data_IF_914544100232
#
_entry.id   IF_914544100232
#
_cell.length_a   1.000
_cell.length_b   1.000
_cell.length_c   1.000
_cell.angle_alpha   90.00
_cell.angle_beta   90.00
_cell.angle_gamma   90.00
#
_symmetry.space_group_name_H-M   'P 1'
#
loop_
_entity.id
_entity.type
_entity.pdbx_description
1 polymer ?
#
# COMPACT_ATOMS: atom_id res chain seq x y z
N UNK A 1 -14.76 -47.63 -19.47
CA UNK A 1 -13.70 -46.05 -19.97
C UNK A 1 -12.38 -46.73 -20.73
N UNK A 2 -12.64 -46.55 -21.93
CA UNK A 2 -12.19 -46.90 -22.90
C UNK A 2 -10.40 -45.66 -23.27
N UNK A 3 -9.23 -45.95 -23.39
CA UNK A 3 -8.36 -45.43 -23.69
C UNK A 3 -9.07 -44.36 -24.92
N UNK A 4 -9.74 -44.65 -25.86
CA UNK A 4 -10.23 -44.47 -26.93
C UNK A 4 -11.42 -42.92 -26.56
N UNK A 5 -11.93 -42.79 -25.28
CA UNK A 5 -12.66 -42.04 -24.54
C UNK A 5 -11.80 -40.87 -23.84
N UNK A 6 -10.69 -41.16 -23.67
CA UNK A 6 -9.82 -40.00 -23.53
C UNK A 6 -8.96 -39.25 -24.16
N UNK A 7 -8.69 -39.56 -24.95
CA UNK A 7 -8.35 -38.94 -26.37
C UNK A 7 -9.34 -38.03 -26.97
N UNK A 8 -10.41 -38.37 -27.46
CA UNK A 8 -11.07 -37.55 -27.48
C UNK A 8 -11.68 -36.72 -27.01
N UNK A 9 -11.30 -36.37 -25.75
CA UNK A 9 -11.75 -35.02 -24.57
C UNK A 9 -10.43 -34.27 -25.00
N UNK A 10 -8.92 -34.49 -25.24
CA UNK A 10 -7.97 -33.37 -25.82
C UNK A 10 -7.81 -33.19 -27.11
N UNK A 11 -8.79 -33.37 -28.36
CA UNK A 11 -8.51 -32.80 -29.31
C UNK A 11 -9.52 -31.73 -29.44
N UNK A 12 -10.42 -31.15 -28.28
CA UNK A 12 -11.01 -29.90 -28.67
C UNK A 12 -10.29 -28.49 -28.61
N UNK A 13 -9.55 -28.07 -29.94
CA UNK A 13 -9.02 -27.05 -30.22
C UNK A 13 -9.89 -25.75 -30.20
N UNK A 14 -9.71 -24.75 -28.98
CA UNK A 14 -11.00 -23.09 -29.52
C UNK A 14 -10.55 -22.87 -30.63
N UNK A 15 -11.67 -23.00 -31.28
CA UNK A 15 -11.61 -22.03 -32.64
C UNK A 15 -11.05 -20.50 -32.15
N UNK A 16 -9.88 -19.95 -32.85
CA UNK A 16 -9.68 -18.88 -32.70
C UNK A 16 -10.38 -17.97 -33.72
N UNK A 17 -10.80 -17.05 -33.56
CA UNK A 17 -11.16 -16.11 -34.52
C UNK A 17 -10.41 -14.76 -34.44
N UNK A 18 -9.71 -13.96 -35.64
CA UNK A 18 -8.86 -12.79 -35.50
C UNK A 18 -9.92 -11.84 -36.01
N UNK A 19 -9.64 -10.89 -35.14
CA UNK A 19 -10.46 -9.33 -35.72
C UNK A 19 -9.38 -8.82 -37.49
N UNK A 20 -10.17 -8.74 -38.24
CA UNK A 20 -9.66 -7.97 -39.59
C UNK A 20 -8.97 -6.73 -38.94
N UNK A 21 -8.05 -5.88 -40.26
CA UNK A 21 -7.54 -4.86 -39.36
C UNK A 21 -8.33 -4.12 -39.70
N UNK A 22 -9.53 -3.66 -40.41
CA UNK A 22 -10.44 -2.80 -40.62
C UNK A 22 -11.42 -2.97 -39.42
N UNK A 23 -12.01 -3.97 -38.99
CA UNK A 23 -12.66 -4.73 -37.69
C UNK A 23 -11.94 -3.98 -36.46
N UNK A 24 -10.63 -3.98 -36.51
CA UNK A 24 -9.92 -3.58 -35.09
C UNK A 24 -9.86 -2.20 -35.48
N UNK A 25 -9.74 -1.46 -36.44
CA UNK A 25 -10.03 0.03 -36.69
C UNK A 25 -11.18 0.50 -36.06
N UNK A 26 -12.12 0.03 -36.60
CA UNK A 26 -13.58 0.33 -35.93
C UNK A 26 -13.81 0.11 -34.74
N UNK A 27 -13.46 -1.23 -34.18
CA UNK A 27 -13.58 -1.14 -32.70
C UNK A 27 -12.97 -0.31 -31.88
N UNK A 28 -11.32 -0.02 -32.48
CA UNK A 28 -10.58 1.09 -31.84
C UNK A 28 -11.51 2.59 -31.85
N UNK A 29 -11.88 2.85 -33.01
CA UNK A 29 -12.74 4.59 -33.28
C UNK A 29 -13.71 4.35 -32.26
N UNK A 30 -14.78 3.02 -32.43
CA UNK A 30 -16.04 3.32 -31.54
C UNK A 30 -15.34 2.99 -29.71
N UNK A 31 -14.52 2.66 -29.13
CA UNK A 31 -14.35 3.24 -28.11
C UNK A 31 -13.94 4.17 -27.47
N UNK A 32 -14.91 4.55 -26.71
CA UNK A 32 -15.13 5.82 -26.55
C UNK A 32 -13.89 6.39 -25.38
N UNK A 33 -12.88 7.32 -26.27
CA UNK A 33 -11.37 7.60 -25.38
C UNK A 33 -12.65 8.68 -24.17
N UNK A 34 -12.39 8.33 -22.85
CA UNK A 34 -12.93 9.26 -21.57
C UNK A 34 -12.51 10.32 -21.55
N UNK A 35 -13.06 11.41 -21.16
CA UNK A 35 -12.57 12.70 -21.14
C UNK A 35 -11.71 12.95 -20.06
N UNK A 36 -10.55 13.68 -21.18
CA UNK A 36 -9.24 14.05 -20.10
C UNK A 36 -9.98 15.33 -19.56
N UNK A 37 -9.59 15.01 -17.93
CA UNK A 37 -9.56 15.95 -17.20
C UNK A 37 -10.37 16.79 -16.56
N UNK A 38 -11.15 16.85 -16.35
CA UNK A 38 -12.46 17.54 -15.10
C UNK A 38 -11.44 18.62 -14.44
N UNK A 39 -12.11 19.30 -13.91
CA UNK A 39 -11.21 20.12 -13.28
C UNK A 39 -11.35 19.47 -11.72
N UNK A 40 -10.31 19.42 -10.83
CA UNK A 40 -10.55 18.65 -9.65
C UNK A 40 -11.88 18.88 -8.80
N UNK A 41 -12.95 18.05 -9.04
CA UNK A 41 -13.76 18.08 -8.44
C UNK A 41 -13.81 17.87 -6.89
N UNK A 42 -14.67 18.53 -5.83
CA UNK A 42 -14.47 18.44 -4.49
C UNK A 42 -14.16 16.80 -4.21
N UNK A 43 -14.73 15.86 -4.88
CA UNK A 43 -14.89 14.17 -4.92
C UNK A 43 -12.94 14.29 -4.70
N UNK A 44 -12.50 14.98 -5.37
CA UNK A 44 -10.93 14.56 -5.72
C UNK A 44 -10.09 14.94 -4.58
N UNK A 45 -10.26 16.34 -3.74
CA UNK A 45 -9.49 16.84 -3.09
C UNK A 45 -10.10 15.49 -1.22
N UNK A 46 -11.72 15.22 -1.64
CA UNK A 46 -11.21 14.20 -0.53
C UNK A 46 -10.84 12.78 -0.67
N UNK A 47 -11.16 12.40 -1.71
CA UNK A 47 -10.14 11.43 -2.24
C UNK A 47 -8.78 11.36 -1.92
N UNK A 48 -8.43 12.34 -2.40
CA UNK A 48 -6.55 12.59 -1.79
C UNK A 48 -6.58 12.91 -0.21
N UNK A 49 -7.33 13.10 0.59
CA UNK A 49 -7.20 13.26 2.12
C UNK A 49 -7.10 12.14 2.69
N UNK A 50 -7.95 11.27 2.06
CA UNK A 50 -8.50 9.77 2.30
C UNK A 50 -7.36 9.10 2.32
N UNK A 51 -6.80 9.16 1.44
CA UNK A 51 -5.66 8.33 0.97
C UNK A 51 -4.46 8.93 1.84
N UNK A 52 -4.12 10.29 1.83
CA UNK A 52 -3.06 10.99 3.23
C UNK A 52 -3.28 10.29 4.59
N UNK A 53 -4.82 10.40 4.63
CA UNK A 53 -4.92 9.81 5.92
C UNK A 53 -4.47 8.26 6.38
N UNK A 54 -5.00 7.69 5.52
CA UNK A 54 -4.31 6.29 5.47
C UNK A 54 -3.01 6.12 5.23
N UNK A 55 -2.54 6.79 4.42
CA UNK A 55 -0.94 6.27 4.58
C UNK A 55 0.16 6.89 5.81
N UNK A 56 -0.81 7.93 6.72
CA UNK A 56 -0.50 8.36 7.87
C UNK A 56 -0.78 7.76 8.94
N UNK A 57 -2.30 6.71 8.99
CA UNK A 57 -2.01 6.00 10.35
C UNK A 57 -1.19 4.66 9.22
N UNK A 58 -0.73 4.31 8.59
CA UNK A 58 0.18 3.30 7.91
C UNK A 58 1.40 3.29 8.16
N UNK A 59 1.79 4.36 8.46
CA UNK A 59 3.41 4.74 8.56
C UNK A 59 3.34 5.08 10.63
N UNK A 60 2.33 5.23 10.78
CA UNK A 60 2.38 5.25 12.51
C UNK A 60 2.29 4.37 13.06
N UNK A 61 1.79 3.18 12.86
CA UNK A 61 2.08 1.55 12.79
C UNK A 61 2.75 0.99 12.53
N UNK A 62 3.43 1.49 11.01
CA UNK A 62 5.08 0.54 10.79
C UNK A 62 5.95 1.20 11.77
N UNK A 63 5.82 2.61 11.94
CA UNK A 63 6.90 2.81 13.14
C UNK A 63 6.70 2.46 14.90
N UNK A 64 5.67 2.60 15.31
CA UNK A 64 5.51 2.08 16.58
C UNK A 64 5.72 0.48 16.56
N UNK A 65 5.67 -0.71 15.66
CA UNK A 65 5.86 -1.79 15.54
C UNK A 65 7.04 -2.19 15.50
N UNK A 66 7.94 -1.24 14.91
CA UNK A 66 9.18 -1.13 14.48
C UNK A 66 9.90 -0.56 15.65
N UNK A 67 9.98 0.44 16.35
CA UNK A 67 9.67 0.58 17.73
C UNK A 67 10.11 -0.09 18.92
N UNK A 68 8.52 -1.13 18.91
CA UNK A 68 9.10 -2.15 19.51
C UNK A 68 9.69 -3.04 19.60
N UNK A 69 9.69 -3.23 18.28
CA UNK A 69 10.88 -4.20 17.95
C UNK A 69 12.30 -3.96 18.37
N UNK A 70 12.77 -2.66 18.11
CA UNK A 70 14.29 -2.32 18.52
C UNK A 70 14.04 -2.24 19.80
N UNK A 71 13.30 -1.89 21.00
CA UNK A 71 13.62 -1.52 22.18
C UNK A 71 13.87 -2.80 22.72
N UNK A 72 12.94 -3.97 22.04
CA UNK A 72 13.01 -5.88 22.81
C UNK A 72 14.51 -6.04 21.91
N UNK A 73 15.03 -5.49 21.33
CA UNK A 73 16.61 -5.74 20.50
C UNK A 73 15.85 -7.32 19.91
N UNK A 74 14.66 -7.28 18.90
CA UNK A 74 14.17 -8.25 18.38
C UNK A 74 13.96 -7.83 17.10
N UNK A 75 14.72 -9.21 15.92
CA UNK A 75 14.91 -8.84 14.77
C UNK A 75 13.29 -9.71 13.95
N UNK A 76 12.40 -8.79 12.84
CA UNK A 76 11.42 -9.31 12.66
C UNK A 76 12.24 -10.12 11.49
N UNK A 77 11.25 -11.02 10.84
CA UNK A 77 11.93 -11.94 9.77
C UNK A 77 11.66 -11.97 8.86
N UNK A 78 11.30 -10.92 8.47
CA UNK A 78 11.34 -9.83 6.81
C UNK A 78 12.56 -8.81 7.02
N UNK A 79 12.85 -8.42 8.11
CA UNK A 79 14.32 -7.87 8.37
C UNK A 79 15.38 -8.56 8.53
N UNK A 80 15.61 -9.73 8.90
CA UNK A 80 16.61 -10.40 8.99
C UNK A 80 17.54 -10.44 7.81
N UNK A 81 18.78 -10.83 7.84
CA UNK A 81 20.10 -10.35 6.85
C UNK A 81 20.11 -11.79 7.21
N UNK A 82 20.41 -13.06 6.13
CA UNK A 82 20.65 -14.29 6.04
C UNK A 82 22.04 -14.34 5.47
N UNK A 83 22.97 -13.20 5.17
CA UNK A 83 23.86 -13.55 4.87
C UNK A 83 24.51 -14.76 5.68
N UNK A 84 25.49 -15.73 4.07
CA UNK A 84 26.31 -16.76 5.02
C UNK A 84 27.80 -16.35 4.72
N UNK A 85 28.58 -16.72 5.39
CA UNK A 85 30.03 -16.80 4.94
C UNK A 85 30.73 -17.41 3.98
N UNK A 86 31.11 -17.24 2.81
CA UNK A 86 31.45 -18.06 1.77
C UNK A 86 33.11 -18.82 2.53
N UNK A 87 33.45 -18.41 3.31
CA UNK A 87 35.16 -19.11 3.98
C UNK A 87 34.73 -19.83 5.21
N UNK A 88 34.90 -20.09 6.02
CA UNK A 88 35.42 -20.50 7.32
C UNK A 88 33.83 -21.27 8.35
N UNK A 89 33.00 -21.84 7.18
CA UNK A 89 31.49 -22.20 7.87
C UNK A 89 31.57 -23.42 9.01
N UNK A 90 32.65 -24.07 9.11
CA UNK A 90 32.91 -25.62 10.06
C UNK A 90 33.58 -24.38 11.45
N UNK A 91 33.71 -23.25 11.09
CA UNK A 91 34.07 -22.90 12.66
C UNK A 91 32.97 -21.76 13.20
N UNK A 92 32.18 -22.87 14.21
CA UNK A 92 31.27 -21.95 15.31
C UNK A 92 31.18 -20.98 15.68
N UNK A 93 32.67 -20.68 16.10
CA UNK A 93 33.09 -19.02 16.74
C UNK A 93 33.30 -17.96 15.40
N UNK A 94 33.45 -17.80 14.53
CA UNK A 94 33.47 -17.34 13.32
C UNK A 94 32.33 -17.21 12.71
N UNK A 95 31.40 -17.92 12.66
CA UNK A 95 29.91 -18.00 12.16
C UNK A 95 28.92 -17.13 13.34
N UNK A 96 29.47 -17.44 14.88
CA UNK A 96 28.83 -16.52 16.02
C UNK A 96 28.82 -15.23 15.89
N UNK A 97 30.30 -14.73 15.81
CA UNK A 97 29.79 -13.43 15.38
C UNK A 97 30.17 -12.87 14.17
N UNK A 98 29.94 -13.39 12.94
CA UNK A 98 29.26 -13.04 11.34
C UNK A 98 27.95 -12.81 11.92
N UNK A 99 26.91 -13.65 12.44
CA UNK A 99 25.61 -13.37 12.89
C UNK A 99 25.21 -12.21 13.96
N UNK A 100 26.31 -12.35 15.10
CA UNK A 100 26.27 -11.19 15.46
C UNK A 100 26.13 -9.77 15.10
N UNK A 101 27.50 -9.77 14.24
CA UNK A 101 27.51 -8.38 13.04
C UNK A 101 26.45 -8.09 12.66
N UNK A 102 25.50 -9.21 11.91
CA UNK A 102 24.44 -9.36 10.76
C UNK A 102 22.95 -9.10 11.63
N UNK A 103 22.89 -9.39 12.94
CA UNK A 103 22.03 -8.83 14.23
C UNK A 103 22.19 -7.18 13.82
N UNK A 104 23.08 -6.77 14.21
CA UNK A 104 23.60 -5.42 14.92
C UNK A 104 23.22 -4.79 13.25
N UNK A 105 23.96 -4.73 12.30
CA UNK A 105 23.43 -3.88 11.13
C UNK A 105 21.63 -4.35 11.13
N UNK A 106 20.76 -5.14 10.72
CA UNK A 106 19.36 -5.51 10.75
C UNK A 106 18.92 -4.31 12.15
N UNK A 107 19.47 -4.30 13.33
CA UNK A 107 18.55 -3.39 14.40
C UNK A 107 19.24 -1.72 13.98
N UNK A 108 19.94 -1.53 13.36
CA UNK A 108 20.39 -0.33 13.13
C UNK A 108 19.74 0.29 11.80
N UNK A 109 19.45 -0.78 10.67
CA UNK A 109 18.58 -0.84 9.86
C UNK A 109 17.05 -0.30 10.10
N UNK A 110 16.42 -0.98 10.84
CA UNK A 110 15.59 -0.91 11.82
C UNK A 110 15.61 0.79 12.72
N UNK A 111 16.60 1.13 13.47
CA UNK A 111 16.43 2.21 13.76
C UNK A 111 16.78 3.67 13.03
N UNK A 112 17.43 3.42 10.99
CA UNK A 112 17.38 4.13 10.72
C UNK A 112 16.02 4.11 9.75
N UNK A 113 14.96 3.00 9.90
CA UNK A 113 13.89 3.33 8.99
C UNK A 113 12.89 3.99 10.31
N UNK A 114 12.95 4.00 11.04
CA UNK A 114 12.25 4.50 12.26
C UNK A 114 12.47 6.56 12.44
N UNK A 115 13.69 6.28 12.03
CA UNK A 115 14.23 7.95 11.89
C UNK A 115 13.34 8.45 10.61
N UNK A 116 13.75 7.97 9.64
CA UNK A 116 13.26 8.75 8.03
C UNK A 116 11.60 8.55 8.02
N UNK A 117 11.11 7.28 8.69
CA UNK A 117 9.17 7.47 9.01
C UNK A 117 9.26 9.05 9.85
N UNK A 118 10.07 8.54 10.92
CA UNK A 118 9.04 10.56 11.83
C UNK A 118 9.52 11.68 11.21
N UNK A 119 10.34 11.64 10.12
CA UNK A 119 10.71 13.16 9.49
C UNK A 119 9.60 13.21 8.40
N UNK A 120 9.68 11.54 7.45
CA UNK A 120 8.47 11.58 6.71
C UNK A 120 6.71 11.87 7.09
N UNK A 121 6.60 11.48 8.30
CA UNK A 121 5.49 11.71 8.68
C UNK A 121 5.05 13.04 9.23
N UNK A 122 6.10 13.99 9.44
CA UNK A 122 6.01 15.45 9.56
C UNK A 122 5.27 16.23 8.95
N UNK A 123 6.35 15.74 7.66
CA UNK A 123 5.92 16.27 6.05
C UNK A 123 4.76 15.73 5.54
N UNK A 124 4.02 14.75 5.87
CA UNK A 124 3.11 14.38 5.26
C UNK A 124 1.36 14.91 6.52
N UNK A 125 1.91 15.19 7.78
CA UNK A 125 0.79 15.80 8.03
C UNK A 125 0.53 17.21 7.91
N UNK A 126 2.35 18.05 7.73
CA UNK A 126 1.16 19.43 6.82
C UNK A 126 1.23 19.25 5.40
N UNK A 127 1.42 17.98 4.21
CA UNK A 127 0.32 18.17 3.00
C UNK A 127 -1.08 17.97 3.62
N UNK A 128 -1.80 17.35 5.17
CA UNK A 128 -2.84 17.05 5.32
C UNK A 128 -3.40 17.79 5.49
N UNK A 129 -2.66 18.41 6.66
CA UNK A 129 -3.40 20.04 6.96
C UNK A 129 -3.46 21.07 5.82
N UNK A 130 -2.82 21.56 5.16
CA UNK A 130 -2.79 22.21 4.16
C UNK A 130 -4.06 21.74 3.19
N UNK A 131 -4.13 20.85 3.13
CA UNK A 131 -4.92 20.12 2.31
C UNK A 131 -6.85 20.01 2.58
N UNK A 132 -6.40 19.80 4.22
CA UNK A 132 -7.64 20.32 5.01
C UNK A 132 -8.01 21.44 5.06
N UNK A 133 -7.00 22.75 5.23
CA UNK A 133 -7.45 24.29 4.97
C UNK A 133 -7.91 24.50 3.58
N UNK A 134 -7.28 23.75 2.10
CA UNK A 134 -7.99 23.89 1.02
C UNK A 134 -9.45 23.49 0.84
N UNK A 135 -9.75 22.12 1.34
CA UNK A 135 -10.98 21.63 1.49
C UNK A 135 -12.43 22.65 2.08
N UNK A 136 -11.97 23.26 3.36
CA UNK A 136 -12.45 23.89 4.21
C UNK A 136 -12.41 25.23 3.80
N UNK A 137 -11.51 25.77 2.99
CA UNK A 137 -12.09 27.28 1.79
C UNK A 137 -13.10 27.21 0.97
N UNK A 138 -12.94 25.55 -0.12
CA UNK A 138 -13.67 25.48 -0.71
C UNK A 138 -15.44 25.32 -0.33
N UNK A 139 -15.45 24.43 1.07
CA UNK A 139 -16.95 24.54 1.22
C UNK A 139 -17.49 25.77 1.67
N UNK A 140 -16.42 26.38 2.22
CA UNK A 140 -16.79 28.04 2.89
C UNK A 140 -17.84 28.76 1.75
N UNK A 141 -16.94 28.49 0.31
CA UNK A 141 -17.63 29.57 -0.50
C UNK A 141 -18.14 29.26 -1.21
N UNK A 142 -18.61 27.60 -1.56
CA UNK A 142 -20.27 26.96 -1.97
C UNK A 142 -21.01 27.64 -1.08
N UNK A 143 -21.06 27.45 0.26
CA UNK A 143 -22.10 28.12 0.92
C UNK A 143 -22.22 28.98 1.17
N UNK A 144 -21.48 30.72 0.16
CA UNK A 144 -21.68 31.92 0.20
C UNK A 144 -22.57 32.02 -0.86
N UNK A 145 -22.38 31.08 -1.88
CA UNK A 145 -22.67 31.11 -3.66
C UNK A 145 -24.39 30.55 -3.49
N UNK A 146 -24.49 29.71 -2.70
CA UNK A 146 -25.80 29.31 -2.94
C UNK A 146 -26.38 29.58 -1.31
N UNK A 147 -27.23 30.74 -1.03
CA UNK A 147 -28.03 30.97 -0.25
C UNK A 147 -29.35 29.79 -0.19
N UNK A 148 -29.54 28.78 0.61
CA UNK A 148 -30.35 28.31 0.87
C UNK A 148 -30.05 26.62 1.63
N UNK A 149 -30.17 26.41 2.79
CA UNK A 149 -30.41 24.85 3.12
C UNK A 149 -29.26 24.13 3.58
N UNK A 150 -28.56 24.08 4.74
CA UNK A 150 -28.77 22.98 5.86
C UNK A 150 -28.03 21.91 5.91
N UNK A 151 -27.32 21.30 6.73
CA UNK A 151 -27.07 19.87 6.64
C UNK A 151 -26.20 19.40 5.74
N UNK A 152 -25.63 18.67 6.13
CA UNK A 152 -25.03 17.15 6.69
C UNK A 152 -23.65 16.93 7.09
N UNK A 153 -23.26 16.54 7.80
CA UNK A 153 -22.19 15.20 8.21
C UNK A 153 -21.26 15.05 8.83
N UNK A 154 -20.97 15.79 10.36
CA UNK A 154 -19.91 15.07 11.19
C UNK A 154 -19.85 13.77 11.48
N UNK A 155 -19.53 13.11 10.86
CA UNK A 155 -19.26 11.55 10.37
C UNK A 155 -18.20 11.32 10.90
N UNK A 156 -18.06 10.98 12.20
CA UNK A 156 -16.65 10.89 13.30
C UNK A 156 -16.42 9.34 12.86
N UNK A 157 -15.47 9.26 12.46
CA UNK A 157 -14.66 7.68 11.51
C UNK A 157 -13.88 7.25 12.99
N UNK A 158 -15.18 6.81 14.06
CA UNK A 158 -14.77 5.79 15.26
C UNK A 158 -15.05 4.18 13.71
N UNK A 159 -14.48 3.67 13.61
CA UNK A 159 -14.17 2.29 13.32
C UNK A 159 -13.37 1.69 12.58
N UNK A 160 -11.79 1.22 13.39
CA UNK A 160 -10.91 1.00 12.75
C UNK A 160 -9.93 0.17 14.30
N UNK A 161 -10.37 0.08 15.26
CA UNK A 161 -10.21 -1.01 15.99
C UNK A 161 -10.30 -2.27 16.04
N UNK A 162 -10.96 -2.88 14.85
CA UNK A 162 -11.41 -3.99 15.13
C UNK A 162 -10.88 -5.19 14.11
N UNK A 163 -9.92 -4.37 13.19
CA UNK A 163 -9.25 -5.43 11.89
C UNK A 163 -7.80 -5.24 12.59
N UNK A 164 -7.05 -5.03 12.86
CA UNK A 164 -5.23 -4.79 13.37
C UNK A 164 -5.53 -6.29 14.22
N UNK A 165 -5.74 -6.97 14.95
CA UNK A 165 -5.53 -8.34 15.28
C UNK A 165 -5.30 -9.49 14.16
N UNK A 166 -6.19 -8.97 13.40
CA UNK A 166 -6.28 -10.30 12.01
C UNK A 166 -5.22 -10.20 10.97
N UNK A 167 -4.54 -8.76 10.64
CA UNK A 167 -3.73 -9.13 9.74
C UNK A 167 -2.43 -9.21 10.10
N UNK A 168 -1.97 -8.71 11.63
CA UNK A 168 -0.68 -9.02 12.19
C UNK A 168 -0.53 -10.62 12.45
N UNK A 169 -1.51 -11.32 12.56
CA UNK A 169 -1.29 -12.66 12.68
C UNK A 169 -1.60 -13.62 11.35
N UNK A 170 -1.48 -12.80 10.23
CA UNK A 170 -1.51 -13.55 8.92
C UNK A 170 0.08 -13.22 7.94
N UNK A 171 0.02 -12.25 8.49
CA UNK A 171 1.93 -11.97 7.48
C UNK A 171 3.06 -11.92 8.10
N UNK A 172 3.04 -12.58 9.60
CA UNK A 172 4.59 -12.89 10.09
C UNK A 172 4.26 -14.06 10.77
N UNK A 173 3.94 -15.11 10.67
CA UNK A 173 4.13 -16.56 10.99
C UNK A 173 5.36 -17.29 10.36
#
# INVERSE_FOLDING_TARGET
>A
MSFADIASTTDRRAETFGFTEAERKRILHSAQTLPSSLPPTETDILQKLETLKRRDTAWALHSSALAEYAKALRIPRGLRITLQPALFRTDCEFIAKWQGILNRCSLDLIALTVQQLQTSTKELKQQIHALEEEYKEKTVRTLSHDGVLGYVGCYQIVLAESFYLLVFNLVFR
#
